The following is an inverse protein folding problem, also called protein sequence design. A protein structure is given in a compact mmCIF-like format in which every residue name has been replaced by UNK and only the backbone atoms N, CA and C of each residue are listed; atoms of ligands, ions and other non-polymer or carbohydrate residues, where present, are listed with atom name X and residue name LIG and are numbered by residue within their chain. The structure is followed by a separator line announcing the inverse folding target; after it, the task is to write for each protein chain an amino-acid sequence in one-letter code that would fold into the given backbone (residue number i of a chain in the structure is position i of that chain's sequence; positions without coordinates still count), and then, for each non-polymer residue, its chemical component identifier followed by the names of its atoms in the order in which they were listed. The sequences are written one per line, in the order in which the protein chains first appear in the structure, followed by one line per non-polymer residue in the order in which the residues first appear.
data_IF_728217796393
#
_entry.id   IF_728217796393
#
_cell.length_a   1.000
_cell.length_b   1.000
_cell.length_c   1.000
_cell.angle_alpha   90.00
_cell.angle_beta   90.00
_cell.angle_gamma   90.00
#
_symmetry.space_group_name_H-M   'P 1'
#
loop_
_entity.id
_entity.type
_entity.pdbx_description
1 polymer ?
#
# COMPACT_ATOMS: atom_id res chain seq x y z
N UNK A 1 -6.47 8.90 -14.84
CA UNK A 1 -7.87 9.10 -14.21
C UNK A 1 -8.12 8.18 -13.21
N UNK A 2 -7.42 9.63 -12.19
CA UNK A 2 -7.50 9.10 -10.71
C UNK A 2 -8.51 8.81 -9.96
N UNK A 3 -8.63 7.97 -9.44
CA UNK A 3 -9.88 7.12 -8.91
C UNK A 3 -9.98 8.10 -7.54
N UNK A 4 -11.35 7.99 -7.09
CA UNK A 4 -12.04 9.28 -6.01
C UNK A 4 -12.26 8.06 -4.69
N UNK A 5 -11.55 7.05 -5.10
CA UNK A 5 -11.62 6.07 -3.92
C UNK A 5 -9.67 6.24 -3.12
N UNK A 6 -9.93 6.41 -2.12
CA UNK A 6 -8.62 5.90 -1.12
C UNK A 6 -8.11 4.73 -1.50
N UNK A 7 -6.37 4.80 -1.40
CA UNK A 7 -5.17 4.08 -2.23
C UNK A 7 -5.92 2.40 -1.23
N UNK A 8 -6.33 2.69 -0.09
CA UNK A 8 -6.47 1.71 1.07
C UNK A 8 -7.81 1.12 0.68
N UNK A 9 -8.09 -0.20 0.36
CA UNK A 9 -9.09 -1.29 0.66
C UNK A 9 -10.33 -0.59 1.55
N UNK A 10 -11.33 -0.70 1.35
CA UNK A 10 -12.84 -0.04 2.08
C UNK A 10 -12.75 -1.15 3.55
N UNK A 11 -12.69 -2.46 2.92
CA UNK A 11 -13.01 -3.57 4.13
C UNK A 11 -11.75 -3.52 5.69
N UNK A 12 -10.71 -2.61 5.22
CA UNK A 12 -9.83 -2.21 6.09
C UNK A 12 -10.07 -1.06 6.87
N UNK A 13 -10.68 -0.19 6.14
CA UNK A 13 -10.84 1.39 6.43
C UNK A 13 -12.24 0.62 7.73
N UNK A 14 -13.01 -0.12 7.38
CA UNK A 14 -14.28 -0.66 8.23
C UNK A 14 -14.15 -1.33 9.42
N UNK A 15 -12.36 -2.60 9.14
CA UNK A 15 -12.49 -2.37 10.53
C UNK A 15 -11.32 -2.11 11.31
N UNK A 16 -10.55 -1.39 11.10
CA UNK A 16 -9.37 -1.14 11.66
C UNK A 16 -9.49 -1.05 13.27
N UNK A 17 -10.21 -1.09 14.19
CA UNK A 17 -10.41 -1.80 15.37
C UNK A 17 -9.84 -2.77 15.84
N UNK A 18 -10.12 -3.50 14.76
CA UNK A 18 -9.52 -5.43 15.01
C UNK A 18 -8.23 -5.86 14.19
N UNK A 19 -7.62 -4.64 13.94
CA UNK A 19 -6.31 -4.63 13.31
C UNK A 19 -4.80 -4.50 14.14
N UNK A 20 -4.31 -4.99 14.12
CA UNK A 20 -2.74 -4.72 15.04
C UNK A 20 -2.18 -3.98 14.70
N UNK A 21 -1.61 -2.98 16.17
CA UNK A 21 -1.22 -1.53 15.87
C UNK A 21 -0.12 -1.58 14.87
N UNK A 22 0.66 -2.38 14.55
CA UNK A 22 1.69 -1.88 13.34
C UNK A 22 0.89 -2.07 11.85
N UNK A 23 -0.49 -2.56 11.88
CA UNK A 23 -0.74 -2.57 10.57
C UNK A 23 -1.76 -1.29 10.12
N UNK A 24 -2.41 -0.95 11.53
CA UNK A 24 -2.71 0.27 11.85
C UNK A 24 -2.34 1.81 11.24
N UNK A 25 -1.08 1.89 12.14
CA UNK A 25 -0.01 2.32 11.51
C UNK A 25 0.41 1.99 10.05
N UNK A 26 0.47 1.47 9.17
CA UNK A 26 1.07 1.19 8.26
C UNK A 26 -0.18 1.79 6.90
N UNK A 27 -1.27 1.79 7.50
CA UNK A 27 -2.73 2.00 6.85
C UNK A 27 -2.45 3.74 7.26
N UNK A 28 -2.37 4.05 8.18
CA UNK A 28 -2.13 5.92 8.30
C UNK A 28 -1.35 6.26 7.19
N UNK A 29 -0.04 5.29 7.14
CA UNK A 29 1.03 5.81 6.41
C UNK A 29 0.79 6.16 4.98
N UNK A 30 0.15 4.82 4.52
CA UNK A 30 -0.25 4.95 3.21
C UNK A 30 -1.65 5.90 3.12
N UNK A 31 -2.75 6.42 3.73
CA UNK A 31 -3.52 7.49 3.87
C UNK A 31 -3.22 8.63 3.83
N UNK A 32 -1.76 8.92 4.65
CA UNK A 32 -1.32 10.13 4.60
C UNK A 32 -0.10 10.36 3.26
N UNK A 33 0.21 9.49 2.29
CA UNK A 33 0.86 9.91 1.30
C UNK A 33 0.08 9.88 0.14
N UNK A 34 -1.58 9.11 0.22
CA UNK A 34 -2.30 9.30 -0.94
C UNK A 34 -3.17 11.38 -0.32
N UNK A 35 -3.38 11.31 0.64
CA UNK A 35 -3.58 12.75 1.23
C UNK A 35 -2.49 13.71 0.51
N UNK A 36 -1.31 13.32 0.59
CA UNK A 36 -0.11 14.75 0.29
C UNK A 36 -0.20 14.37 -1.45
N UNK A 37 -0.25 13.30 -2.05
CA UNK A 37 -0.39 13.17 -3.38
C UNK A 37 -1.96 14.12 -4.31
N UNK A 38 -2.63 14.36 -3.30
CA UNK A 38 -4.43 14.17 -4.07
C UNK A 38 -4.62 15.92 -3.76
N UNK A 39 -3.88 16.27 -2.14
CA UNK A 39 -3.79 17.89 -1.81
C UNK A 39 -2.39 18.64 -2.95
N UNK A 40 -1.16 17.88 -3.31
CA UNK A 40 -0.27 18.58 -3.91
C UNK A 40 -1.59 18.85 -5.84
N UNK A 41 -2.11 17.82 -6.12
CA UNK A 41 -2.81 18.01 -7.18
C UNK A 41 -4.09 19.42 -7.01
N UNK A 42 -4.49 18.94 -6.01
CA UNK A 42 -5.62 20.19 -5.31
C UNK A 42 -5.25 21.41 -5.73
N UNK A 43 -3.96 21.85 -4.68
CA UNK A 43 -3.57 23.01 -5.07
C UNK A 43 -2.88 23.60 -6.27
N UNK A 44 -2.50 22.82 -6.62
CA UNK A 44 -2.04 23.00 -8.56
C UNK A 44 -3.29 23.72 -8.76
N UNK A 45 -4.39 22.79 -9.00
CA UNK A 45 -5.70 22.66 -9.74
C UNK A 45 -6.49 24.37 -9.11
N UNK A 46 -6.88 24.51 -7.94
CA UNK A 46 -6.64 26.06 -7.34
C UNK A 46 -5.89 26.85 -7.63
N UNK A 47 -4.64 27.08 -7.71
CA UNK A 47 -3.98 27.89 -8.58
C UNK A 47 -4.32 28.46 -10.05
N UNK A 48 -4.81 27.75 -10.58
CA UNK A 48 -4.94 27.77 -12.24
C UNK A 48 -5.97 28.68 -11.76
N UNK A 49 -7.26 28.22 -11.35
CA UNK A 49 -8.28 28.58 -10.96
C UNK A 49 -8.60 29.78 -10.04
N UNK A 50 -7.87 30.49 -9.45
CA UNK A 50 -7.96 31.43 -8.49
C UNK A 50 -8.84 32.94 -9.59
N UNK A 51 -8.42 32.84 -10.75
CA UNK A 51 -8.74 33.81 -11.69
C UNK A 51 -9.61 34.12 -11.95
N UNK A 52 -10.59 32.85 -12.24
CA UNK A 52 -11.43 32.59 -12.40
C UNK A 52 -13.00 31.94 -11.55
N UNK A 53 -13.33 33.36 -11.33
CA UNK A 53 -14.35 33.69 -10.09
C UNK A 53 -15.39 32.59 -10.22
N UNK A 54 -15.96 31.96 -11.41
CA UNK A 54 -17.36 31.27 -11.65
C UNK A 54 -17.10 29.83 -11.72
N UNK A 55 -16.19 29.17 -11.93
CA UNK A 55 -16.31 28.00 -12.54
C UNK A 55 -15.23 26.88 -11.64
N UNK A 56 -15.19 26.06 -11.04
CA UNK A 56 -15.00 25.17 -10.27
C UNK A 56 -15.02 23.71 -10.80
N UNK A 57 -14.33 23.00 -11.62
CA UNK A 57 -15.07 21.91 -12.57
C UNK A 57 -15.59 20.17 -10.98
N UNK A 58 -16.81 20.12 -11.37
CA UNK A 58 -17.24 19.19 -10.23
C UNK A 58 -15.84 18.31 -9.83
N UNK A 59 -15.23 17.54 -10.43
CA UNK A 59 -14.11 17.21 -10.11
C UNK A 59 -13.28 17.47 -8.92
N UNK A 60 -13.06 19.06 -9.04
CA UNK A 60 -12.39 20.03 -7.42
C UNK A 60 -13.54 19.45 -6.24
N UNK A 61 -14.55 19.05 -6.52
CA UNK A 61 -15.48 19.00 -5.06
C UNK A 61 -15.31 17.52 -4.94
N UNK A 62 -15.00 16.53 -5.70
CA UNK A 62 -14.91 15.01 -5.66
C UNK A 62 -13.64 15.20 -5.03
N UNK A 63 -12.40 15.93 -4.88
CA UNK A 63 -11.24 16.01 -4.72
C UNK A 63 -10.90 16.52 -3.20
N UNK A 64 -11.48 17.28 -3.05
CA UNK A 64 -12.05 18.03 -1.63
C UNK A 64 -12.91 17.21 -0.96
N UNK A 65 -14.40 16.45 -1.40
CA UNK A 65 -14.43 15.12 -0.42
C UNK A 65 -14.13 14.25 -0.18
N UNK A 66 -12.87 13.51 -1.27
CA UNK A 66 -11.89 12.78 -0.78
C UNK A 66 -10.64 12.92 -0.03
N UNK A 67 -10.30 14.34 -0.14
CA UNK A 67 -9.50 14.62 1.00
C UNK A 67 -10.10 14.69 2.52
N UNK A 68 -11.32 15.08 2.29
CA UNK A 68 -11.69 15.07 3.73
C UNK A 68 -11.88 13.82 4.68
N UNK A 69 -12.20 12.70 3.42
CA UNK A 69 -12.36 11.31 4.26
C UNK A 69 -10.82 10.98 4.42
N UNK A 70 -10.00 10.72 3.66
CA UNK A 70 -8.55 10.54 4.11
C UNK A 70 -8.52 11.34 5.25
N UNK A 71 -8.27 12.36 5.64
CA UNK A 71 -8.03 13.07 7.01
C UNK A 71 -8.81 12.48 8.11
N UNK A 72 -10.24 12.32 7.66
CA UNK A 72 -11.25 11.73 8.78
C UNK A 72 -10.78 10.03 9.76
N UNK A 73 -10.02 9.62 8.15
CA UNK A 73 -9.56 8.48 8.46
C UNK A 73 -8.02 8.02 9.07
N UNK A 74 -7.31 9.11 8.92
CA UNK A 74 -5.98 9.26 9.27
C UNK A 74 -6.17 9.64 11.35
N UNK A 75 -7.12 10.41 11.29
CA UNK A 75 -7.22 10.82 12.50
C UNK A 75 -8.07 9.57 13.28
N UNK A 76 -8.80 8.72 12.49
CA UNK A 76 -9.60 7.57 13.13
C UNK A 76 -8.31 6.69 13.68
N UNK A 77 -7.51 6.39 12.77
CA UNK A 77 -6.18 5.70 12.92
C UNK A 77 -5.46 6.20 14.29
N UNK A 78 -4.44 7.16 14.66
CA UNK A 78 -4.55 7.73 15.41
C UNK A 78 -5.22 7.46 16.69
N UNK A 79 -6.43 7.85 17.09
CA UNK A 79 -7.22 8.00 18.11
C UNK A 79 -7.27 6.03 18.39
N UNK A 80 -7.09 5.20 17.79
CA UNK A 80 -6.89 3.83 17.67
C UNK A 80 -5.89 3.25 18.06
N UNK A 81 -4.52 3.84 17.57
CA UNK A 81 -3.27 3.52 17.85
C UNK A 81 -2.59 3.96 19.52
N UNK A 82 -3.80 5.32 19.61
CA UNK A 82 -3.48 5.82 20.97
C UNK A 82 -4.40 5.23 22.09
N UNK A 83 -5.36 4.44 21.48
CA UNK A 83 -6.24 3.96 22.79
C UNK A 83 -5.31 2.81 23.00
N UNK A 84 -4.93 1.57 21.95
CA UNK A 84 -3.59 0.68 22.01
C UNK A 84 -2.93 1.11 23.09
N UNK A 85 -2.26 1.78 22.54
CA UNK A 85 -0.72 1.80 23.61
C UNK A 85 -1.18 2.20 24.74
N UNK A 86 -1.91 2.96 25.35
CA UNK A 86 -2.59 3.29 26.21
C UNK A 86 -2.83 2.35 27.14
N UNK A 87 -3.70 1.14 26.57
CA UNK A 87 -4.11 -0.06 26.74
C UNK A 87 -2.59 -1.15 27.20
N UNK A 88 -1.80 -0.71 26.32
CA UNK A 88 -0.38 -1.85 26.98
C UNK A 88 -0.05 -1.25 27.87
N UNK A 89 -0.18 -1.55 29.13
CA UNK A 89 0.23 -1.64 30.69
C UNK A 89 2.60 -1.01 29.96
N UNK A 90 2.77 -0.70 30.30
CA UNK A 90 4.03 -0.11 29.86
C UNK A 90 4.74 -1.78 30.42
N UNK A 91 5.43 -2.41 30.17
CA UNK A 91 5.82 -3.38 30.68
C UNK A 91 7.12 -2.67 31.34
N UNK A 92 7.50 -3.14 32.19
CA UNK A 92 8.55 -2.75 33.61
C UNK A 92 9.94 -3.39 32.66
N UNK A 93 11.30 -2.67 33.10
CA UNK A 93 12.68 -3.67 32.54
C UNK A 93 12.51 -5.27 33.72
N UNK A 94 12.18 -4.72 34.83
CA UNK A 94 12.11 -6.09 35.66
C UNK A 94 11.20 -6.94 35.21
N UNK A 95 9.65 -6.60 34.46
CA UNK A 95 8.86 -8.01 33.88
C UNK A 95 9.66 -8.08 32.60
N UNK A 96 9.97 -7.98 31.95
CA UNK A 96 10.88 -8.00 30.78
C UNK A 96 11.82 -8.91 31.04
N UNK A 97 12.34 -8.68 32.42
CA UNK A 97 13.89 -9.30 32.50
C UNK A 97 13.37 -10.69 32.82
N UNK A 98 12.16 -10.95 34.19
CA UNK A 98 11.60 -12.18 34.54
C UNK A 98 11.00 -12.54 33.67
N UNK A 99 10.39 -12.58 32.49
CA UNK A 99 9.88 -13.04 31.56
C UNK A 99 11.06 -13.36 30.39
N UNK A 100 12.14 -12.73 30.47
CA UNK A 100 13.21 -13.37 29.82
C UNK A 100 13.97 -14.23 30.26
N UNK A 101 13.99 -14.50 31.33
CA UNK A 101 14.82 -15.36 31.87
C UNK A 101 13.92 -16.51 32.39
N UNK A 102 12.39 -16.52 32.93
CA UNK A 102 11.65 -17.60 31.95
C UNK A 102 11.46 -18.48 31.15
N UNK A 103 11.64 -17.49 29.86
CA UNK A 103 11.94 -18.04 28.80
C UNK A 103 13.10 -18.65 28.28
N UNK A 104 14.14 -18.67 28.76
CA UNK A 104 15.47 -19.04 29.03
C UNK A 104 15.69 -20.76 29.12
N UNK A 105 14.88 -20.60 30.45
CA UNK A 105 14.64 -21.55 30.93
C UNK A 105 13.80 -22.84 30.90
N UNK A 106 12.88 -22.47 29.65
CA UNK A 106 11.41 -23.16 28.92
C UNK A 106 11.68 -23.19 27.56
N UNK A 107 12.29 -23.57 26.61
CA UNK A 107 12.10 -23.17 25.37
C UNK A 107 11.02 -23.72 25.17
N UNK A 108 10.08 -22.25 24.86
CA UNK A 108 7.92 -22.16 24.79
C UNK A 108 8.31 -23.30 23.59
N UNK A 109 7.75 -24.43 23.82
CA UNK A 109 6.63 -25.07 22.50
C UNK A 109 5.93 -24.06 21.85
N UNK A 110 6.48 -23.56 21.09
CA UNK A 110 5.40 -23.07 20.27
C UNK A 110 4.09 -23.25 19.81
N UNK A 111 3.23 -22.19 20.84
CA UNK A 111 1.56 -22.53 20.33
C UNK A 111 1.70 -23.04 18.95
N UNK A 112 0.40 -24.33 18.84
CA UNK A 112 0.40 -24.89 17.65
C UNK A 112 -0.01 -23.59 16.71
N UNK A 113 -0.89 -23.01 17.12
CA UNK A 113 -1.37 -21.83 16.02
C UNK A 113 -0.45 -20.64 15.77
N UNK A 114 0.84 -21.11 16.60
CA UNK A 114 2.07 -19.98 15.95
C UNK A 114 2.81 -20.73 14.99
N UNK A 115 2.88 -21.95 15.22
CA UNK A 115 3.24 -22.64 14.13
C UNK A 115 2.59 -22.91 12.81
N UNK A 116 1.25 -23.02 12.88
CA UNK A 116 0.40 -22.66 11.58
C UNK A 116 0.71 -21.35 11.10
N UNK A 117 0.56 -20.60 11.47
CA UNK A 117 0.99 -19.26 10.98
C UNK A 117 2.45 -19.13 10.38
N UNK A 118 3.06 -19.72 10.79
CA UNK A 118 4.55 -19.41 10.71
C UNK A 118 4.54 -20.08 9.17
N UNK A 119 4.17 -21.41 8.80
CA UNK A 119 3.79 -22.05 7.72
C UNK A 119 3.12 -21.56 6.99
N UNK A 120 1.36 -20.86 7.28
CA UNK A 120 0.96 -19.94 6.26
C UNK A 120 2.10 -19.20 5.47
N UNK A 121 2.92 -17.95 6.25
CA UNK A 121 3.28 -17.27 6.30
C UNK A 121 4.45 -17.25 4.81
N UNK A 122 5.02 -18.78 5.17
CA UNK A 122 6.12 -19.32 4.20
C UNK A 122 5.06 -19.69 3.14
N UNK A 123 4.34 -20.23 2.98
CA UNK A 123 3.66 -20.70 1.61
C UNK A 123 3.49 -19.43 0.86
N UNK A 124 2.53 -18.62 2.00
CA UNK A 124 2.04 -17.46 1.24
C UNK A 124 3.80 -16.65 0.40
N UNK A 125 4.81 -16.71 1.07
CA UNK A 125 5.78 -16.06 0.80
C UNK A 125 6.55 -16.70 -0.71
N UNK A 126 6.29 -18.04 -0.94
CA UNK A 126 6.81 -19.00 -1.82
C UNK A 126 6.15 -18.92 -3.04
N UNK A 127 4.45 -18.80 -2.58
CA UNK A 127 3.46 -18.17 -3.74
C UNK A 127 3.88 -16.81 -4.63
N UNK A 128 4.04 -15.84 -3.87
CA UNK A 128 3.88 -14.55 -4.43
C UNK A 128 5.92 -14.55 -4.61
N UNK A 129 6.68 -15.27 -4.40
CA UNK A 129 7.78 -15.07 -5.14
C UNK A 129 7.64 -15.92 -6.89
N UNK A 130 6.62 -17.18 -6.55
CA UNK A 130 6.48 -17.73 -8.01
C UNK A 130 5.24 -17.14 -8.85
N UNK A 131 4.60 -16.59 -8.54
CA UNK A 131 4.00 -15.06 -9.02
C UNK A 131 4.73 -14.24 -9.69
N UNK A 132 5.53 -13.64 -8.96
CA UNK A 132 6.84 -12.41 -9.04
C UNK A 132 7.59 -12.66 -10.35
N UNK A 133 8.00 -13.91 -10.41
CA UNK A 133 8.74 -15.00 -11.78
C UNK A 133 7.77 -15.23 -13.14
N UNK A 134 6.88 -15.86 -12.71
CA UNK A 134 6.06 -15.71 -13.85
C UNK A 134 5.34 -14.14 -14.35
N UNK A 135 5.07 -13.23 -13.77
CA UNK A 135 4.81 -11.89 -14.29
C UNK A 135 6.20 -11.55 -15.05
N UNK A 136 7.09 -11.32 -14.46
CA UNK A 136 8.52 -11.26 -15.48
C UNK A 136 8.95 -12.17 -16.29
N UNK A 137 8.54 -13.95 -16.41
CA UNK A 137 8.52 -14.25 -17.21
C UNK A 137 7.47 -13.49 -18.48
N UNK A 138 6.37 -13.24 -18.40
CA UNK A 138 4.95 -12.77 -19.14
C UNK A 138 5.88 -11.69 -19.77
N UNK A 139 6.70 -11.04 -19.19
CA UNK A 139 6.71 -9.39 -19.54
C UNK A 139 8.54 -9.89 -20.67
N UNK A 140 8.95 -10.54 -20.49
CA UNK A 140 10.05 -11.40 -21.38
C UNK A 140 9.20 -11.75 -22.24
N UNK A 141 8.16 -12.89 -22.52
CA UNK A 141 7.44 -13.03 -23.69
C UNK A 141 7.01 -12.28 -24.40
N UNK A 142 6.45 -10.89 -23.82
CA UNK A 142 6.28 -9.81 -24.45
C UNK A 142 7.30 -9.09 -25.59
N UNK A 143 8.35 -8.86 -24.77
CA UNK A 143 9.29 -8.35 -25.26
C UNK A 143 9.72 -8.86 -26.26
N UNK A 144 9.80 -9.99 -26.48
CA UNK A 144 10.45 -10.70 -27.61
C UNK A 144 9.44 -11.22 -28.65
N UNK A 145 8.10 -11.84 -28.02
CA UNK A 145 6.92 -12.17 -29.22
C UNK A 145 6.15 -10.93 -30.08
N UNK A 146 6.31 -9.56 -28.94
CA UNK A 146 5.95 -8.64 -29.79
C UNK A 146 5.99 -8.04 -30.79
N UNK A 147 4.89 -8.16 -32.04
CA UNK A 147 5.70 -7.45 -33.46
C UNK A 147 6.14 -6.13 -33.44
N UNK A 148 5.61 -5.37 -32.60
CA UNK A 148 6.47 -4.00 -32.03
C UNK A 148 7.95 -4.27 -31.38
N UNK A 149 8.85 -4.81 -31.09
CA UNK A 149 9.94 -5.27 -30.81
C UNK A 149 10.65 -5.57 -32.02
N UNK A 150 9.98 -6.26 -32.88
CA UNK A 150 10.75 -6.84 -34.28
C UNK A 150 11.52 -5.45 -35.11
N UNK A 151 12.86 -5.32 -35.14
CA UNK A 151 13.58 -4.26 -36.48
C UNK A 151 12.50 -4.46 -37.51
N UNK A 152 12.31 -3.41 -37.77
CA UNK A 152 11.57 -3.39 -39.64
C UNK A 152 12.48 -3.83 -40.41
N UNK A 153 11.99 -5.12 -40.88
CA UNK A 153 12.75 -4.94 -42.90
C UNK A 153 13.80 -4.00 -42.90
N UNK A 154 15.12 -3.80 -43.26
CA UNK A 154 15.71 -2.52 -43.69
C UNK A 154 14.92 -3.51 -45.40
N UNK A 155 14.90 -2.26 -45.96
CA UNK A 155 14.57 -2.35 -47.56
C UNK A 155 15.53 -3.05 -48.23
N UNK A 156 15.38 -4.30 -48.41
CA UNK A 156 16.44 -5.40 -49.01
C UNK A 156 15.78 -4.84 -50.28
N UNK A 157 15.21 -3.93 -51.32
CA UNK A 157 14.68 -3.50 -52.43
C UNK A 157 15.21 -2.06 -52.89
N UNK A 158 16.20 -1.96 -52.72
CA UNK A 158 16.78 -0.56 -54.16
C UNK A 158 18.27 -0.91 -54.35
N UNK A 159 18.12 -1.70 -55.63
CA UNK A 159 19.04 -2.08 -56.29
C UNK A 159 19.00 -3.14 -57.33
N UNK A 160 18.15 -2.53 -58.18
CA UNK A 160 18.10 -3.40 -59.73
C UNK A 160 18.11 -1.85 -60.81
N UNK A 161 19.52 -1.71 -60.97
CA UNK A 161 19.90 -0.41 -62.01
C UNK A 161 19.36 -1.44 -63.30
N UNK A 162 18.55 -0.71 -64.46
CA UNK A 162 18.80 -1.19 -65.19
C UNK A 162 17.89 0.47 -66.29
#
# INVERSE_FOLDING_TARGET
MSSALPAVPAEYLDNLEKLSVGKVCLIGRELTQDLSRKLSIFLRCFKENLDKRNYLAPEFNTLLVTCNLLLQKIVECQIIVGRKLKKSDAMTPEEFLKISKERSLNPQKKTQARVEKEDEFERNRVKLIKLSNAMKWLDWQDAILSPRHLNKPQNAMMNTRQ
#
